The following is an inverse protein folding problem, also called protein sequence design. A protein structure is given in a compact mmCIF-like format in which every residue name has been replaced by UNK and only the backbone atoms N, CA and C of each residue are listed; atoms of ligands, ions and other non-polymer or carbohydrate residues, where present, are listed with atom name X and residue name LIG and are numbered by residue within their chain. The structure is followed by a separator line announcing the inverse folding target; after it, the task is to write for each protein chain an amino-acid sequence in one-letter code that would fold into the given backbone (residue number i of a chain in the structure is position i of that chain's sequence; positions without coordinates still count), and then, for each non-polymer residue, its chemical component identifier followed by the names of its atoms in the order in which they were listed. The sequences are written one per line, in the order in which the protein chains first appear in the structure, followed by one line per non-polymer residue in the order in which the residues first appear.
data_IF_178668184028
#
_entry.id   IF_178668184028
#
_cell.length_a   1.000
_cell.length_b   1.000
_cell.length_c   1.000
_cell.angle_alpha   90.00
_cell.angle_beta   90.00
_cell.angle_gamma   90.00
#
_symmetry.space_group_name_H-M   'P 1'
#
loop_
_entity.id
_entity.type
_entity.pdbx_description
1 polymer ?
#
# COMPACT_ATOMS: atom_id res chain seq x y z
N UNK A 1 -49.62 18.33 26.57
CA UNK A 1 -48.47 17.48 26.56
C UNK A 1 -47.82 17.77 25.54
N UNK A 2 -46.42 17.65 26.54
CA UNK A 2 -45.22 18.36 26.11
C UNK A 2 -43.87 17.63 25.59
N UNK A 3 -43.21 17.71 25.26
CA UNK A 3 -41.79 17.47 24.88
C UNK A 3 -41.95 15.88 24.31
N UNK A 4 -41.20 16.13 22.91
CA UNK A 4 -41.03 14.57 21.95
C UNK A 4 -39.12 14.85 22.65
N UNK A 5 -39.00 13.20 22.80
CA UNK A 5 -37.97 12.89 23.33
C UNK A 5 -37.89 11.61 22.78
N UNK A 6 -37.29 12.30 20.95
CA UNK A 6 -36.73 11.21 19.90
C UNK A 6 -35.01 11.16 20.49
N UNK A 7 -35.12 10.14 21.68
CA UNK A 7 -33.83 9.56 22.37
C UNK A 7 -33.15 8.72 20.95
N UNK A 8 -32.72 9.60 20.22
CA UNK A 8 -31.35 8.69 19.37
C UNK A 8 -30.93 7.16 19.06
N UNK A 9 -31.86 6.47 18.33
CA UNK A 9 -31.16 5.19 18.28
C UNK A 9 -30.03 5.08 17.26
N UNK A 10 -28.71 5.53 17.93
CA UNK A 10 -27.54 4.71 17.30
C UNK A 10 -27.06 3.52 17.67
N UNK A 11 -27.81 2.46 18.04
CA UNK A 11 -27.95 1.03 17.85
C UNK A 11 -28.61 0.35 16.42
N UNK A 12 -29.27 1.39 15.90
CA UNK A 12 -29.58 0.67 14.50
C UNK A 12 -28.40 1.24 13.21
N UNK A 13 -27.53 2.26 13.54
CA UNK A 13 -26.80 2.30 12.10
C UNK A 13 -25.60 1.53 12.47
N UNK A 14 -24.85 1.15 14.13
CA UNK A 14 -23.89 0.36 14.11
C UNK A 14 -23.69 -0.98 13.46
N UNK A 15 -24.79 -1.72 12.84
CA UNK A 15 -24.25 -2.74 12.23
C UNK A 15 -24.20 -2.83 10.77
N UNK A 16 -24.60 -1.83 10.09
CA UNK A 16 -24.58 -1.44 8.70
C UNK A 16 -23.29 -0.59 8.41
N UNK A 17 -23.11 0.47 9.76
CA UNK A 17 -21.52 1.03 9.48
C UNK A 17 -20.50 0.08 9.69
N UNK A 18 -20.35 -1.23 10.72
CA UNK A 18 -19.55 -2.05 10.81
C UNK A 18 -19.38 -2.81 9.61
N UNK A 19 -20.40 -3.33 9.17
CA UNK A 19 -20.51 -4.65 7.73
C UNK A 19 -19.72 -3.31 6.30
N UNK A 20 -20.33 -2.23 6.37
CA UNK A 20 -19.60 -1.13 5.39
C UNK A 20 -18.58 -0.77 5.11
N UNK A 21 -18.10 -0.97 6.66
CA UNK A 21 -16.26 -0.78 7.09
C UNK A 21 -16.00 -1.94 6.75
N UNK A 22 -16.16 -3.11 7.06
CA UNK A 22 -15.84 -4.35 6.31
C UNK A 22 -15.31 -4.91 5.02
N UNK A 23 -16.46 -4.47 4.43
CA UNK A 23 -16.42 -4.08 3.39
C UNK A 23 -15.28 -3.37 2.31
N UNK A 24 -15.95 -1.98 2.99
CA UNK A 24 -14.87 -1.39 2.70
C UNK A 24 -12.83 -1.89 3.04
N UNK A 25 -13.32 -1.82 4.17
CA UNK A 25 -11.61 -2.55 4.40
C UNK A 25 -11.19 -4.24 3.76
N UNK A 26 -12.05 -5.11 3.11
CA UNK A 26 -11.94 -6.06 2.50
C UNK A 26 -11.88 -5.73 1.07
N UNK A 27 -12.63 -4.67 0.49
CA UNK A 27 -11.99 -4.30 -0.95
C UNK A 27 -10.40 -3.70 -1.07
N UNK A 28 -10.19 -2.63 0.18
CA UNK A 28 -8.71 -2.17 0.33
C UNK A 28 -7.71 -3.54 0.22
N UNK A 29 -8.36 -4.32 1.02
CA UNK A 29 -6.84 -5.85 1.49
C UNK A 29 -6.94 -6.38 -0.09
N UNK A 30 -7.85 -6.68 -0.55
CA UNK A 30 -8.18 -7.21 -1.91
C UNK A 30 -7.13 -6.54 -3.19
N UNK A 31 -7.23 -5.31 -2.99
CA UNK A 31 -6.87 -4.65 -4.14
C UNK A 31 -5.20 -4.06 -3.62
N UNK A 32 -5.08 -4.28 -2.88
CA UNK A 32 -3.23 -4.09 -2.27
C UNK A 32 -2.55 -5.41 -2.52
N UNK A 33 -3.32 -6.75 -1.96
CA UNK A 33 -3.04 -7.84 -1.78
C UNK A 33 -2.91 -8.81 -3.25
N UNK A 34 -3.71 -8.49 -3.68
CA UNK A 34 -4.34 -9.02 -5.22
C UNK A 34 -3.29 -8.00 -6.20
N UNK A 35 -2.63 -7.21 -5.80
CA UNK A 35 -1.76 -6.37 -6.38
C UNK A 35 -0.28 -7.15 -6.63
N UNK A 36 -0.05 -7.71 -5.46
CA UNK A 36 1.32 -8.49 -5.20
C UNK A 36 1.06 -9.76 -5.38
N UNK A 37 0.36 -10.66 -5.56
CA UNK A 37 -0.03 -12.27 -6.19
C UNK A 37 0.11 -12.03 -7.67
N UNK A 38 -0.74 -11.39 -8.86
CA UNK A 38 -0.51 -11.03 -9.99
C UNK A 38 0.89 -10.94 -10.64
N UNK A 39 1.58 -10.41 -9.66
CA UNK A 39 3.29 -10.12 -9.85
C UNK A 39 4.47 -11.33 -10.43
N UNK A 40 3.65 -12.92 -9.95
CA UNK A 40 4.49 -13.72 -10.07
C UNK A 40 4.35 -14.49 -10.58
N UNK A 41 4.06 -14.71 -12.40
CA UNK A 41 4.23 -15.36 -13.50
C UNK A 41 5.24 -14.94 -14.40
N UNK A 42 6.61 -15.26 -14.04
CA UNK A 42 7.68 -15.64 -14.69
C UNK A 42 8.06 -17.05 -15.20
N UNK A 43 7.15 -17.02 -16.22
CA UNK A 43 7.34 -18.39 -17.10
C UNK A 43 8.55 -18.77 -17.45
N UNK A 44 9.15 -20.43 -16.67
CA UNK A 44 10.66 -20.70 -16.95
C UNK A 44 10.81 -21.05 -18.09
N UNK A 45 10.81 -20.69 -19.20
CA UNK A 45 11.03 -20.82 -20.74
C UNK A 45 12.88 -20.58 -20.35
N UNK A 46 13.01 -22.01 -20.75
CA UNK A 46 14.70 -22.08 -21.06
C UNK A 46 14.93 -21.86 -22.51
N UNK A 47 15.59 -20.39 -22.58
CA UNK A 47 16.21 -20.10 -24.22
C UNK A 47 17.43 -19.86 -23.87
N UNK A 48 18.25 -21.10 -23.94
CA UNK A 48 19.55 -21.02 -24.36
C UNK A 48 19.80 -20.01 -25.66
N UNK A 49 21.18 -19.88 -25.77
CA UNK A 49 21.74 -18.60 -26.84
C UNK A 49 22.04 -17.65 -26.87
N UNK A 50 23.20 -16.96 -26.46
CA UNK A 50 23.48 -15.53 -25.81
C UNK A 50 23.11 -15.18 -24.51
N UNK A 51 24.00 -15.59 -24.47
CA UNK A 51 24.43 -14.51 -22.53
C UNK A 51 24.38 -13.61 -22.62
N UNK A 52 23.74 -12.37 -22.03
CA UNK A 52 24.44 -11.17 -22.16
C UNK A 52 25.77 -10.37 -21.95
N UNK A 53 26.15 -9.60 -22.66
CA UNK A 53 27.69 -9.28 -21.95
C UNK A 53 28.42 -9.32 -20.80
N UNK A 54 27.30 -8.68 -19.80
CA UNK A 54 27.40 -7.97 -18.34
C UNK A 54 27.31 -9.74 -17.30
N UNK A 55 26.97 -11.05 -18.08
CA UNK A 55 27.65 -12.19 -17.46
C UNK A 55 28.78 -12.65 -17.73
N UNK A 56 29.23 -12.23 -19.01
CA UNK A 56 30.62 -12.64 -18.78
C UNK A 56 31.57 -11.36 -19.10
N UNK A 57 31.58 -10.48 -18.93
CA UNK A 57 32.49 -9.48 -19.55
C UNK A 57 32.26 -8.29 -18.01
N UNK A 58 33.22 -7.75 -17.56
CA UNK A 58 33.28 -6.68 -16.81
C UNK A 58 32.44 -5.48 -17.13
N UNK A 59 31.47 -4.91 -16.72
CA UNK A 59 30.68 -4.23 -17.11
C UNK A 59 30.68 -2.26 -16.07
N UNK A 60 30.52 -1.56 -16.42
CA UNK A 60 30.46 -0.02 -16.51
C UNK A 60 29.25 0.73 -16.22
N UNK A 61 28.58 1.08 -15.19
CA UNK A 61 27.29 1.35 -15.20
C UNK A 61 27.29 2.77 -16.02
N UNK A 62 26.68 2.77 -17.36
CA UNK A 62 26.68 4.20 -17.85
C UNK A 62 25.53 5.22 -17.23
N UNK A 63 24.46 4.55 -16.66
CA UNK A 63 23.12 5.41 -16.61
C UNK A 63 22.62 4.52 -15.63
N UNK A 64 22.45 5.11 -14.62
CA UNK A 64 22.04 4.79 -13.17
C UNK A 64 20.28 3.94 -13.21
N UNK A 65 19.81 3.41 -12.42
CA UNK A 65 18.58 3.02 -12.62
C UNK A 65 17.04 3.68 -12.75
N UNK A 66 16.77 3.78 -13.59
CA UNK A 66 15.50 4.66 -13.89
C UNK A 66 14.38 3.91 -14.63
N UNK A 67 13.50 4.62 -13.96
CA UNK A 67 11.76 4.44 -14.73
C UNK A 67 12.12 3.87 -16.45
N UNK A 68 10.99 2.81 -16.90
CA UNK A 68 11.11 2.58 -17.70
C UNK A 68 10.16 3.70 -18.76
N UNK A 69 10.18 4.12 -20.16
CA UNK A 69 9.87 4.74 -21.09
C UNK A 69 8.69 4.27 -21.34
N UNK A 70 7.51 4.56 -21.88
CA UNK A 70 6.44 3.66 -22.61
C UNK A 70 7.13 3.28 -23.73
N UNK A 71 7.87 3.68 -24.67
CA UNK A 71 8.40 2.85 -25.59
C UNK A 71 9.39 2.00 -25.13
N UNK A 72 10.62 1.82 -24.33
CA UNK A 72 11.48 0.93 -23.72
C UNK A 72 10.48 -0.31 -23.45
N UNK A 73 9.05 -0.03 -22.30
CA UNK A 73 8.16 -1.24 -21.91
C UNK A 73 8.40 -2.11 -22.98
N UNK A 74 7.82 -1.31 -24.41
CA UNK A 74 7.44 -2.57 -25.44
C UNK A 74 9.03 -2.69 -26.09
N UNK A 75 10.26 -1.87 -25.75
CA UNK A 75 10.76 -2.32 -26.82
C UNK A 75 12.32 -2.69 -26.53
N UNK A 76 12.13 -2.78 -24.74
CA UNK A 76 13.71 -3.24 -23.90
C UNK A 76 13.26 -4.29 -22.96
N UNK A 77 13.44 -6.17 -23.27
CA UNK A 77 13.25 -6.90 -22.57
C UNK A 77 13.67 -6.82 -21.36
N UNK A 78 14.05 -6.07 -20.58
CA UNK A 78 14.50 -5.73 -19.61
C UNK A 78 13.54 -5.00 -18.78
N UNK A 79 12.97 -4.08 -19.36
CA UNK A 79 11.84 -3.31 -18.44
C UNK A 79 10.32 -4.17 -18.25
N UNK A 80 10.02 -5.25 -18.66
CA UNK A 80 8.94 -6.25 -18.36
C UNK A 80 8.99 -6.97 -17.15
N UNK A 81 10.08 -7.04 -16.34
CA UNK A 81 9.96 -7.18 -15.35
C UNK A 81 9.78 -6.78 -13.53
N UNK A 82 10.63 -5.39 -13.96
CA UNK A 82 10.84 -4.62 -12.42
C UNK A 82 10.09 -3.10 -13.50
N UNK A 83 9.73 -2.68 -14.09
CA UNK A 83 9.12 -1.40 -15.01
C UNK A 83 11.19 -0.56 -15.00
N UNK A 84 12.03 -0.88 -14.52
CA UNK A 84 13.04 -0.01 -14.08
C UNK A 84 14.25 -0.68 -14.90
N UNK A 85 15.36 0.22 -16.00
CA UNK A 85 16.44 -0.41 -16.16
C UNK A 85 17.65 0.03 -15.88
N UNK A 86 18.27 0.46 -16.13
CA UNK A 86 19.81 0.41 -15.83
C UNK A 86 20.33 0.45 -16.97
N UNK A 87 21.91 1.61 -17.72
CA UNK A 87 22.06 1.18 -18.95
C UNK A 87 23.99 0.67 -18.91
N UNK A 88 24.55 -0.34 -19.44
CA UNK A 88 25.37 -0.40 -18.82
C UNK A 88 26.86 -0.85 -20.04
N UNK A 89 27.86 -0.34 -20.33
CA UNK A 89 28.41 -0.33 -21.14
C UNK A 89 29.67 -1.97 -20.82
N UNK A 90 29.75 -2.82 -21.39
CA UNK A 90 30.13 -3.78 -21.22
C UNK A 90 32.04 -3.53 -21.45
N UNK A 91 32.79 -3.68 -20.22
CA UNK A 91 34.09 -3.28 -20.88
C UNK A 91 35.24 -3.39 -22.14
N UNK A 92 35.14 -5.16 -21.92
CA UNK A 92 35.64 -5.49 -23.26
C UNK A 92 34.79 -5.96 -24.56
N UNK A 93 33.84 -5.87 -24.46
CA UNK A 93 33.08 -5.70 -25.94
C UNK A 93 32.80 -4.30 -26.42
N UNK A 94 33.15 -3.05 -25.42
CA UNK A 94 32.84 -2.20 -25.63
C UNK A 94 31.15 -1.70 -25.85
N UNK A 95 30.48 -2.06 -25.55
CA UNK A 95 29.05 -2.79 -25.76
C UNK A 95 28.11 -2.51 -24.66
N UNK A 96 26.45 -1.27 -25.56
CA UNK A 96 26.10 -0.58 -24.17
C UNK A 96 25.08 -1.23 -24.10
N UNK A 97 24.36 -1.89 -23.09
CA UNK A 97 23.43 -3.32 -23.02
C UNK A 97 21.92 -2.73 -21.90
N UNK A 98 21.50 -3.27 -22.06
CA UNK A 98 19.98 -2.69 -21.07
C UNK A 98 19.65 -3.87 -19.93
N UNK A 99 19.85 -3.42 -18.49
CA UNK A 99 19.68 -4.79 -17.89
C UNK A 99 18.50 -4.23 -16.62
N UNK A 100 17.99 -5.46 -16.65
CA UNK A 100 16.97 -4.90 -15.58
C UNK A 100 17.45 -4.28 -13.63
N UNK A 101 17.19 -3.49 -13.51
CA UNK A 101 17.46 -2.89 -11.94
C UNK A 101 16.25 -3.23 -10.85
N UNK A 102 17.13 -3.18 -9.69
CA UNK A 102 16.15 -3.19 -8.58
C UNK A 102 16.39 -1.84 -7.91
N UNK A 103 15.65 -0.59 -7.93
CA UNK A 103 15.70 0.46 -7.34
C UNK A 103 15.44 0.45 -6.05
N UNK A 104 16.39 0.94 -4.95
CA UNK A 104 16.53 0.54 -3.53
C UNK A 104 15.78 1.84 -3.12
N UNK A 105 16.04 2.94 -3.77
CA UNK A 105 15.39 4.37 -3.78
C UNK A 105 13.84 4.44 -3.76
N UNK A 106 13.18 3.40 -4.63
CA UNK A 106 12.16 3.36 -4.95
C UNK A 106 10.94 2.13 -3.78
N UNK A 107 11.58 1.55 -3.40
CA UNK A 107 11.15 0.83 -2.30
C UNK A 107 11.34 1.49 -1.01
N UNK A 108 12.19 2.23 -0.93
CA UNK A 108 12.53 3.00 0.37
C UNK A 108 11.09 4.50 0.26
N UNK A 109 10.73 5.04 -1.22
CA UNK A 109 9.15 5.72 -1.26
C UNK A 109 8.16 5.01 -1.20
N UNK A 110 7.82 3.85 -1.63
CA UNK A 110 7.04 2.97 -1.21
C UNK A 110 6.95 2.62 0.31
N UNK A 111 7.75 2.48 1.00
CA UNK A 111 7.83 1.89 2.38
C UNK A 111 7.15 3.10 2.75
N UNK A 112 7.83 4.39 2.51
CA UNK A 112 6.90 5.69 3.38
C UNK A 112 5.72 5.84 3.29
N UNK A 113 5.64 5.78 1.95
CA UNK A 113 3.77 5.79 1.50
C UNK A 113 2.98 5.02 2.46
N UNK A 114 3.24 3.66 2.26
CA UNK A 114 2.98 2.92 3.24
C UNK A 114 2.41 2.95 4.75
N UNK A 115 3.75 3.52 5.22
CA UNK A 115 3.76 3.38 6.64
C UNK A 115 2.93 4.51 6.79
N UNK A 116 3.63 6.07 6.11
CA UNK A 116 2.39 6.96 6.42
C UNK A 116 0.70 6.77 6.88
N UNK A 117 0.65 6.03 5.54
CA UNK A 117 -0.79 5.58 5.46
C UNK A 117 -1.19 4.39 6.56
N UNK A 118 -0.21 3.85 6.81
CA UNK A 118 -0.85 3.14 8.15
C UNK A 118 -0.74 3.57 9.58
N UNK A 119 0.11 4.52 9.68
CA UNK A 119 0.35 5.60 10.98
C UNK A 119 -1.06 6.55 10.92
N UNK A 120 -1.34 7.36 9.71
CA UNK A 120 -2.04 7.76 9.77
C UNK A 120 -3.77 7.38 10.26
N UNK A 121 -3.81 6.29 9.25
CA UNK A 121 -4.93 5.25 10.26
C UNK A 121 -5.16 5.03 11.17
N UNK A 122 -3.85 4.43 11.96
CA UNK A 122 -3.88 3.97 13.05
C UNK A 122 -4.53 5.17 13.93
N UNK A 123 -3.84 6.61 13.75
CA UNK A 123 -4.35 7.65 14.28
C UNK A 123 -5.90 8.10 14.70
N UNK A 124 -6.19 8.06 13.20
CA UNK A 124 -7.45 8.57 13.22
C UNK A 124 -8.23 7.40 13.66
N UNK A 125 -8.36 5.86 13.90
CA UNK A 125 -8.99 5.10 14.82
C UNK A 125 -8.91 5.20 16.15
N UNK A 126 -7.49 5.20 16.63
CA UNK A 126 -7.18 6.01 17.80
C UNK A 126 -8.46 6.94 18.63
N UNK A 127 -8.18 8.08 17.59
CA UNK A 127 -9.47 9.47 18.14
C UNK A 127 -10.78 8.65 17.74
N UNK A 128 -11.24 7.80 17.31
CA UNK A 128 -12.27 7.36 17.56
C UNK A 128 -12.71 6.91 18.02
N UNK A 129 -12.22 5.94 18.56
CA UNK A 129 -12.31 5.00 20.18
C UNK A 129 -12.11 5.92 21.55
N UNK A 130 -11.24 6.81 21.53
CA UNK A 130 -11.47 7.78 22.36
C UNK A 130 -12.19 8.99 22.13
N UNK A 131 -13.07 9.25 21.33
CA UNK A 131 -14.20 9.63 21.56
C UNK A 131 -15.58 9.19 21.50
N UNK A 132 -15.27 8.02 21.34
CA UNK A 132 -16.19 6.99 22.00
C UNK A 132 -16.44 6.53 23.39
N UNK A 133 -15.23 6.30 24.06
CA UNK A 133 -14.70 5.86 25.28
C UNK A 133 -15.40 7.18 25.81
N UNK A 134 -15.12 8.14 26.04
CA UNK A 134 -15.80 9.46 26.71
C UNK A 134 -17.01 9.79 26.36
N UNK A 135 -17.55 9.52 25.24
CA UNK A 135 -19.22 9.54 25.34
C UNK A 135 -19.76 8.37 26.39
N UNK A 136 -19.16 7.70 26.05
CA UNK A 136 -19.60 6.70 27.73
C UNK A 136 -19.45 6.78 28.67
N UNK A 137 -18.42 7.26 28.77
CA UNK A 137 -17.77 7.62 30.44
C UNK A 137 -18.73 8.94 30.91
N UNK A 138 -19.12 10.10 29.92
CA UNK A 138 -20.35 11.15 30.37
C UNK A 138 -21.63 10.70 30.44
N UNK A 139 -22.24 9.82 29.93
CA UNK A 139 -23.17 8.71 29.85
C UNK A 139 -23.22 8.03 31.13
N UNK A 140 -21.99 7.14 31.58
CA UNK A 140 -22.50 6.65 33.07
C UNK A 140 -22.03 8.08 34.45
N UNK A 141 -21.38 9.00 34.10
CA UNK A 141 -21.49 9.94 34.81
C UNK A 141 -22.72 10.91 35.05
N UNK A 142 -23.56 10.85 33.92
CA UNK A 142 -24.78 11.49 34.16
C UNK A 142 -25.57 10.43 34.76
N UNK A 143 -25.50 9.42 35.27
CA UNK A 143 -26.29 8.07 35.28
C UNK A 143 -26.13 8.07 36.85
N UNK A 144 -25.02 8.41 37.11
CA UNK A 144 -24.55 8.64 38.94
C UNK A 144 -25.39 9.97 38.97
N UNK A 145 -24.98 10.87 38.52
CA UNK A 145 -26.06 12.08 38.72
C UNK A 145 -27.37 12.07 39.12
N UNK A 146 -27.97 11.56 38.22
CA UNK A 146 -29.29 11.49 38.21
C UNK A 146 -29.74 10.36 39.91
N UNK A 147 -29.23 9.17 39.97
CA UNK A 147 -29.11 8.60 41.25
C UNK A 147 -29.04 9.32 42.40
N UNK A 148 -28.38 10.51 42.75
CA UNK A 148 -28.41 11.21 43.78
C UNK A 148 -29.06 12.37 43.83
N UNK A 149 -29.43 13.20 42.88
CA UNK A 149 -31.01 14.04 42.74
C UNK A 149 -31.95 13.17 43.00
N UNK A 150 -32.27 11.86 43.32
CA UNK A 150 -33.52 10.95 43.68
C UNK A 150 -33.90 11.00 44.70
N UNK A 151 -32.76 11.17 45.48
CA UNK A 151 -32.93 11.13 47.10
C UNK A 151 -33.49 11.85 47.54
#
# INVERSE_FOLDING_TARGET
GMESDCRIPMSCLRPRVLVLHAVFWGLVCLRVFGAALLGEEKTTGTKAVNMPCWQVEEFVVATECTLCTAFQTKTVTACTQTGYVERINCTKSNKDEYKSCRSSVMEEHLFWKFEGVVLGLTVVFALVVIGRQRSLDRQASEKVRRQIESI
#
